data_IF_242753698420
#
_entry.id   IF_242753698420
#
_cell.length_a   1.000
_cell.length_b   1.000
_cell.length_c   1.000
_cell.angle_alpha   90.00
_cell.angle_beta   90.00
_cell.angle_gamma   90.00
#
_symmetry.space_group_name_H-M   'P 1'
#
loop_
_entity.id
_entity.type
_entity.pdbx_description
1 polymer ?
#
# COMPACT_ATOMS: atom_id res chain seq x y z
N UNK A 1 -26.43 -0.79 5.88
CA UNK A 1 -24.77 -0.77 6.35
C UNK A 1 -24.24 -2.13 6.40
N UNK A 2 -22.96 -1.92 6.40
CA UNK A 2 -21.65 -3.09 5.76
C UNK A 2 -22.35 -4.48 6.52
N UNK A 3 -23.02 -4.65 7.58
CA UNK A 3 -23.39 -5.79 8.48
C UNK A 3 -24.57 -6.34 7.59
N UNK A 4 -25.52 -5.56 6.65
CA UNK A 4 -26.70 -6.14 6.01
C UNK A 4 -25.91 -6.80 4.89
N UNK A 5 -24.85 -6.32 4.05
CA UNK A 5 -24.46 -7.07 2.92
C UNK A 5 -23.54 -8.49 3.45
N UNK A 6 -23.00 -8.19 4.78
CA UNK A 6 -22.52 -9.71 5.28
C UNK A 6 -23.13 -10.84 5.91
N UNK A 7 -24.77 -10.02 6.22
CA UNK A 7 -26.02 -11.28 6.31
C UNK A 7 -26.18 -12.00 4.74
N UNK A 8 -25.83 -11.32 3.76
CA UNK A 8 -26.87 -11.64 2.61
C UNK A 8 -25.95 -13.37 2.20
N UNK A 9 -24.91 -12.99 2.67
CA UNK A 9 -23.78 -14.52 2.00
C UNK A 9 -23.76 -14.99 3.42
N UNK A 10 -24.56 -15.09 4.37
CA UNK A 10 -24.40 -15.36 5.86
C UNK A 10 -25.20 -16.81 6.02
N UNK A 11 -24.41 -18.04 6.17
CA UNK A 11 -25.32 -19.71 6.19
C UNK A 11 -26.01 -19.64 8.11
N UNK A 12 -24.31 -18.61 8.51
CA UNK A 12 -24.04 -19.14 10.06
C UNK A 12 -25.42 -18.54 11.13
N UNK A 13 -26.43 -17.77 11.16
CA UNK A 13 -27.37 -17.16 11.80
C UNK A 13 -26.85 -16.43 12.90
N UNK A 14 -25.23 -16.03 12.90
CA UNK A 14 -24.64 -14.96 14.43
C UNK A 14 -24.41 -13.75 14.06
N UNK A 15 -25.49 -12.83 13.79
CA UNK A 15 -24.97 -11.35 13.65
C UNK A 15 -24.03 -10.78 14.47
N UNK A 16 -24.13 -11.01 15.68
CA UNK A 16 -23.44 -10.48 16.48
C UNK A 16 -21.82 -10.54 16.70
N UNK A 17 -21.66 -11.71 16.48
CA UNK A 17 -20.14 -12.02 16.19
C UNK A 17 -19.34 -11.96 15.12
N UNK A 18 -20.27 -11.03 13.94
CA UNK A 18 -19.49 -10.33 12.60
C UNK A 18 -18.97 -8.46 13.23
N UNK A 19 -20.29 -8.35 13.88
CA UNK A 19 -19.67 -6.86 14.28
C UNK A 19 -18.70 -6.71 15.28
N UNK A 20 -18.08 -7.40 15.74
CA UNK A 20 -16.72 -7.13 16.43
C UNK A 20 -15.60 -7.49 15.54
N UNK A 21 -15.68 -7.65 14.57
CA UNK A 21 -14.70 -7.64 13.02
C UNK A 21 -15.04 -6.27 12.46
N UNK A 22 -16.03 -5.68 12.70
CA UNK A 22 -16.67 -4.69 11.53
C UNK A 22 -15.20 -3.65 11.54
N UNK A 23 -14.95 -2.66 12.52
CA UNK A 23 -14.07 -1.82 13.17
C UNK A 23 -12.99 -2.43 12.52
N UNK A 24 -12.54 -3.70 12.35
CA UNK A 24 -11.07 -3.65 12.14
C UNK A 24 -10.94 -4.35 10.81
N UNK A 25 -12.14 -4.54 10.24
CA UNK A 25 -12.04 -4.58 8.67
C UNK A 25 -12.32 -2.93 7.88
N UNK A 26 -12.96 -2.01 8.83
CA UNK A 26 -12.71 -0.56 8.36
C UNK A 26 -11.62 -0.17 8.21
N UNK A 27 -10.95 -0.10 9.78
CA UNK A 27 -9.65 0.18 9.54
C UNK A 27 -8.86 -0.06 8.46
N UNK A 28 -9.00 -1.36 7.99
CA UNK A 28 -7.84 -2.22 6.83
C UNK A 28 -8.54 -1.24 5.82
N UNK A 29 -9.61 -1.44 5.32
CA UNK A 29 -10.66 -0.73 4.25
C UNK A 29 -9.85 1.08 3.99
N UNK A 30 -9.94 1.69 4.83
CA UNK A 30 -9.53 2.66 5.24
C UNK A 30 -8.18 3.28 4.84
N UNK A 31 -7.31 2.01 5.17
CA UNK A 31 -5.97 2.36 5.13
C UNK A 31 -5.46 1.74 3.58
N UNK A 32 -6.55 0.62 3.11
CA UNK A 32 -5.92 0.11 2.01
C UNK A 32 -6.50 0.28 0.70
N UNK A 33 -7.14 1.50 0.60
CA UNK A 33 -7.69 2.45 -0.51
C UNK A 33 -8.08 4.04 0.03
N UNK A 34 -6.56 4.06 0.48
CA UNK A 34 -5.78 5.40 0.66
C UNK A 34 -6.64 6.62 1.41
N UNK A 35 -7.72 6.65 2.40
CA UNK A 35 -8.56 7.56 3.24
C UNK A 35 -7.92 7.19 4.51
N UNK A 36 -6.64 6.67 5.10
CA UNK A 36 -6.25 6.48 5.66
C UNK A 36 -4.75 6.74 5.92
N UNK A 37 -3.77 7.87 5.23
CA UNK A 37 -2.56 8.24 4.97
C UNK A 37 -1.28 7.40 6.18
N UNK A 38 -0.27 6.63 5.42
CA UNK A 38 0.66 6.42 6.36
C UNK A 38 0.15 5.67 7.31
N UNK A 39 -0.55 4.41 7.80
CA UNK A 39 -1.79 3.87 8.71
C UNK A 39 -0.96 2.40 8.59
N UNK A 40 -0.29 1.94 7.49
CA UNK A 40 0.02 0.52 7.43
C UNK A 40 2.08 0.83 7.86
N UNK A 41 2.23 -0.06 8.83
CA UNK A 41 3.73 -0.62 8.65
C UNK A 41 3.78 -2.00 8.45
N UNK A 42 5.17 -2.35 8.32
CA UNK A 42 5.62 -3.66 7.87
C UNK A 42 7.05 -3.66 8.24
N UNK A 43 7.61 -5.01 8.24
CA UNK A 43 8.94 -5.63 8.99
C UNK A 43 8.93 -6.70 8.01
N UNK A 44 10.53 -6.81 7.11
CA UNK A 44 10.35 -7.64 5.99
C UNK A 44 11.86 -8.57 6.57
N UNK A 45 11.84 -9.63 7.03
CA UNK A 45 13.41 -10.26 7.37
C UNK A 45 13.91 -11.43 6.22
N UNK A 46 13.07 -11.31 4.91
CA UNK A 46 13.62 -12.03 3.78
C UNK A 46 14.34 -11.55 3.38
N UNK A 47 14.29 -11.00 3.03
CA UNK A 47 15.45 -9.76 1.91
C UNK A 47 15.39 -10.40 0.62
N UNK A 48 14.26 -10.33 -0.43
CA UNK A 48 13.97 -10.62 -1.46
C UNK A 48 14.57 -9.55 -2.41
N UNK A 49 15.26 -10.55 -3.54
CA UNK A 49 15.91 -9.58 -4.19
C UNK A 49 14.46 -8.62 -5.36
N UNK A 50 15.15 -7.47 -5.95
CA UNK A 50 14.09 -6.60 -6.63
C UNK A 50 13.68 -7.58 -7.62
N UNK A 51 12.20 -7.39 -7.92
CA UNK A 51 11.10 -7.73 -8.54
C UNK A 51 10.32 -6.55 -8.79
N UNK A 52 10.90 -5.57 -9.85
CA UNK A 52 9.89 -4.78 -10.47
C UNK A 52 8.61 -5.33 -11.22
N UNK A 53 8.77 -5.77 -11.95
CA UNK A 53 7.64 -5.98 -12.51
C UNK A 53 6.20 -7.04 -11.85
N UNK A 54 6.27 -7.74 -10.40
CA UNK A 54 5.68 -8.21 -9.52
C UNK A 54 4.47 -6.79 -8.91
N UNK A 55 5.11 -5.41 -8.94
CA UNK A 55 4.42 -4.28 -8.63
C UNK A 55 3.67 -3.32 -9.95
N UNK A 56 4.45 -3.62 -11.03
CA UNK A 56 3.74 -3.06 -12.42
C UNK A 56 2.40 -4.21 -12.95
N UNK A 57 2.92 -5.37 -12.94
CA UNK A 57 1.28 -6.49 -13.18
C UNK A 57 0.70 -6.24 -12.25
N UNK A 58 0.81 -5.91 -10.63
CA UNK A 58 -0.07 -5.92 -9.85
C UNK A 58 -0.92 -4.30 -9.99
N UNK A 59 -0.27 -3.46 -10.10
CA UNK A 59 -0.54 -2.07 -10.87
C UNK A 59 -1.34 -2.36 -11.97
N UNK A 60 -1.33 -2.69 -13.26
CA UNK A 60 -1.79 -2.75 -14.00
C UNK A 60 -3.33 -3.34 -13.97
N UNK A 61 -3.41 -4.57 -13.20
CA UNK A 61 -4.33 -5.46 -12.66
C UNK A 61 -5.74 -4.59 -11.77
N UNK A 62 -4.87 -3.72 -11.05
CA UNK A 62 -6.09 -3.24 -9.86
C UNK A 62 -6.29 -1.51 -10.70
N UNK A 63 -5.53 -0.97 -11.35
CA UNK A 63 -5.35 0.43 -11.77
C UNK A 63 -4.79 0.44 -13.25
N UNK A 64 -5.61 -0.04 -13.97
CA UNK A 64 -5.22 -0.50 -15.38
C UNK A 64 -5.48 0.80 -16.47
N UNK A 65 -5.95 1.89 -15.75
CA UNK A 65 -5.56 3.24 -16.32
C UNK A 65 -5.37 4.49 -15.58
N UNK A 66 -5.65 4.32 -14.30
CA UNK A 66 -5.40 5.24 -13.61
C UNK A 66 -4.20 5.55 -12.75
N UNK A 67 -2.54 4.58 -13.15
CA UNK A 67 -1.78 4.69 -12.47
C UNK A 67 -0.85 3.95 -13.28
N UNK A 68 -0.10 5.79 -13.59
CA UNK A 68 1.00 4.94 -14.48
C UNK A 68 2.65 4.28 -14.15
N UNK A 69 3.06 3.81 -14.17
CA UNK A 69 4.38 3.06 -13.86
C UNK A 69 5.63 3.48 -14.77
N UNK A 70 6.17 4.31 -14.03
CA UNK A 70 8.20 4.52 -15.15
C UNK A 70 9.05 3.92 -14.44
N UNK A 71 10.03 3.46 -14.18
CA UNK A 71 11.57 3.16 -14.31
C UNK A 71 11.94 4.53 -14.20
N UNK A 72 13.02 5.02 -13.16
CA UNK A 72 13.91 5.89 -12.93
C UNK A 72 15.07 5.31 -13.60
N UNK A 73 16.17 5.99 -13.59
CA UNK A 73 17.39 5.68 -14.16
C UNK A 73 18.43 4.96 -13.22
N UNK A 74 17.90 4.77 -11.29
CA UNK A 74 18.50 4.46 -10.37
C UNK A 74 17.65 2.88 -9.99
N UNK A 75 17.03 2.65 -10.98
CA UNK A 75 16.00 1.30 -10.83
C UNK A 75 14.86 1.45 -9.97
N UNK A 76 14.40 2.50 -9.79
CA UNK A 76 13.35 2.53 -8.69
C UNK A 76 11.86 2.29 -9.64
N UNK A 77 10.62 2.96 -9.05
CA UNK A 77 9.65 2.82 -9.65
C UNK A 77 8.91 4.41 -9.33
N UNK A 78 8.83 4.85 -10.15
CA UNK A 78 7.55 5.86 -10.15
C UNK A 78 6.37 5.92 -10.84
N UNK A 79 5.49 6.13 -9.69
CA UNK A 79 4.14 6.05 -10.32
C UNK A 79 3.43 7.45 -9.70
N UNK A 80 2.64 7.68 -11.13
CA UNK A 80 2.01 8.66 -11.13
C UNK A 80 0.38 8.19 -11.13
N UNK A 81 -0.45 9.04 -10.47
CA UNK A 81 -1.80 8.89 -9.95
C UNK A 81 -2.51 10.15 -9.47
N UNK A 82 -3.79 9.38 -10.55
CA UNK A 82 -5.03 10.69 -10.15
C UNK A 82 -5.14 11.90 -8.78
N UNK A 83 -4.62 11.22 -8.21
CA UNK A 83 -5.16 11.90 -6.67
C UNK A 83 -4.25 11.41 -5.43
N UNK A 84 -4.42 12.30 -4.17
CA UNK A 84 -3.67 11.75 -3.30
C UNK A 84 -4.34 10.66 -2.74
N UNK A 85 -5.59 10.41 -2.83
CA UNK A 85 -5.86 9.05 -2.29
C UNK A 85 -5.57 7.76 -2.65
N UNK A 86 -5.53 7.98 -4.04
CA UNK A 86 -4.78 7.19 -5.06
C UNK A 86 -3.49 6.43 -4.66
N UNK A 87 -2.80 7.87 -4.52
CA UNK A 87 -1.05 7.87 -3.97
C UNK A 87 -1.38 7.15 -2.66
N UNK A 88 -2.27 7.20 -1.74
CA UNK A 88 -2.13 6.66 -0.72
C UNK A 88 -2.24 4.91 -0.25
N UNK A 89 -3.18 4.99 -1.46
CA UNK A 89 -3.57 3.33 -1.42
C UNK A 89 -3.04 2.59 -2.42
N UNK A 90 -2.03 2.88 -3.18
CA UNK A 90 -0.42 2.77 -3.99
C UNK A 90 0.30 2.34 -2.93
N UNK A 91 1.04 3.38 -2.35
CA UNK A 91 1.74 3.03 -1.56
C UNK A 91 1.81 2.01 -0.41
N UNK A 92 0.23 2.16 0.25
CA UNK A 92 0.32 0.93 1.42
C UNK A 92 -0.13 -0.44 0.50
N UNK A 93 -0.59 -0.50 -0.52
CA UNK A 93 -0.51 -1.82 -0.92
C UNK A 93 0.66 -2.73 -1.27
N UNK A 94 1.41 -1.34 -1.92
CA UNK A 94 2.68 -1.73 -2.43
C UNK A 94 3.33 -1.94 -0.97
N UNK A 95 3.34 -1.33 0.30
CA UNK A 95 3.93 -1.59 1.30
C UNK A 95 3.64 -3.03 1.79
N UNK A 96 2.31 -3.34 1.78
CA UNK A 96 1.95 -4.72 2.29
C UNK A 96 2.57 -6.14 1.17
N UNK A 97 2.67 -5.53 0.16
CA UNK A 97 3.32 -6.89 -0.97
C UNK A 97 4.74 -6.59 -1.29
N UNK A 98 4.92 -6.00 -0.41
CA UNK A 98 6.86 -5.33 -0.50
C UNK A 98 7.99 -6.26 -0.35
N UNK A 99 7.89 -7.34 0.47
CA UNK A 99 8.60 -8.24 0.64
C UNK A 99 8.59 -9.67 -0.41
N UNK A 100 7.41 -9.31 -1.60
CA UNK A 100 7.44 -9.81 -3.04
C UNK A 100 8.44 -9.67 -3.95
N UNK A 101 8.24 -8.03 -4.05
CA UNK A 101 9.00 -7.51 -4.77
C UNK A 101 10.34 -6.82 -4.54
N UNK A 102 10.69 -7.05 -3.25
CA UNK A 102 12.18 -6.72 -2.78
C UNK A 102 12.49 -5.57 -2.58
N UNK A 103 10.78 -4.88 -1.83
CA UNK A 103 10.69 -3.07 -1.06
C UNK A 103 11.72 -2.58 -0.48
N UNK A 104 12.66 -1.90 -0.76
CA UNK A 104 13.22 -0.91 0.21
C UNK A 104 12.71 -0.19 1.40
N UNK A 105 12.40 0.89 0.15
CA UNK A 105 11.63 2.32 0.32
C UNK A 105 10.74 2.85 -0.17
N UNK A 106 9.58 3.37 0.44
CA UNK A 106 8.26 4.22 -0.64
C UNK A 106 8.38 5.58 0.24
N UNK A 107 8.44 6.64 -1.06
CA UNK A 107 7.49 8.13 -1.03
C UNK A 107 6.75 8.03 -1.23
N UNK A 108 5.24 8.46 -0.53
CA UNK A 108 4.61 8.98 -0.96
C UNK A 108 4.42 10.62 -0.13
N UNK A 109 4.02 11.08 -1.71
CA UNK A 109 3.56 12.91 -1.18
C UNK A 109 4.63 13.45 -0.66
N UNK A 110 4.39 13.52 0.73
CA UNK A 110 5.51 14.32 1.42
C UNK A 110 5.91 13.59 2.97
N UNK A 111 5.45 11.85 3.13
CA UNK A 111 6.03 10.80 3.59
C UNK A 111 7.04 9.93 3.31
N UNK A 112 7.58 9.50 3.55
CA UNK A 112 8.62 8.64 3.36
C UNK A 112 8.75 7.42 4.82
N UNK A 113 8.91 5.66 4.05
CA UNK A 113 8.97 4.85 4.90
C UNK A 113 10.18 3.83 4.35
N UNK A 114 10.97 3.63 4.93
CA UNK A 114 11.77 2.10 4.73
C UNK A 114 12.03 0.70 5.59
N UNK A 115 12.10 -0.13 4.86
CA UNK A 115 11.64 -1.07 5.83
C UNK A 115 13.01 -1.40 6.53
N UNK A 116 12.49 -2.08 7.76
CA UNK A 116 13.32 -2.94 8.60
C UNK A 116 12.84 -3.89 8.71
N UNK A 117 14.18 -4.53 9.20
CA UNK A 117 14.47 -6.25 9.38
C UNK A 117 14.16 -6.61 11.24
N UNK A 118 13.85 -5.59 11.85
CA UNK A 118 13.82 -5.51 13.32
C UNK A 118 13.01 -4.95 13.72
N UNK A 119 11.91 -4.11 13.44
CA UNK A 119 10.60 -3.14 13.85
C UNK A 119 9.40 -3.22 12.59
N UNK A 120 8.63 -2.72 13.18
CA UNK A 120 7.74 -2.07 12.77
C UNK A 120 8.06 -0.77 12.06
N UNK A 121 8.39 -0.12 11.31
CA UNK A 121 8.92 0.68 10.84
C UNK A 121 7.68 1.82 10.36
N UNK A 122 7.94 3.45 10.89
CA UNK A 122 6.75 3.95 11.10
C UNK A 122 7.13 4.85 9.26
N UNK A 123 5.78 5.90 8.92
CA UNK A 123 6.13 6.72 7.90
C UNK A 123 6.79 8.21 8.88
N UNK A 124 7.97 8.66 7.95
CA UNK A 124 8.25 9.95 8.44
C UNK A 124 7.96 10.87 7.81
N UNK A 125 8.13 12.21 8.12
CA UNK A 125 7.89 13.36 7.05
C UNK A 125 9.35 13.25 6.07
N UNK A 126 9.12 13.40 4.80
CA UNK A 126 10.34 13.49 3.30
C UNK A 126 10.96 14.78 3.98
N UNK A 127 12.64 14.42 3.61
CA UNK A 127 13.26 15.52 3.57
C UNK A 127 12.89 16.65 2.44
N UNK A 128 12.78 16.05 1.36
CA UNK A 128 11.90 16.56 0.06
C UNK A 128 10.89 15.86 -0.46
N UNK A 129 9.85 16.52 -1.20
CA UNK A 129 9.10 16.31 -1.74
C UNK A 129 9.79 15.58 -3.29
N UNK A 130 9.04 14.32 -3.46
CA UNK A 130 9.62 13.59 -4.85
C UNK A 130 9.17 14.82 -5.51
N UNK A 131 10.16 15.42 -6.01
CA UNK A 131 10.07 16.22 -7.49
C UNK A 131 9.68 15.18 -8.91
N UNK A 132 9.70 13.51 -8.65
CA UNK A 132 9.47 13.18 -10.11
C UNK A 132 8.16 12.61 -10.07
N UNK A 133 7.49 12.03 -8.90
CA UNK A 133 6.40 11.48 -8.79
C UNK A 133 5.49 11.62 -7.74
N UNK A 134 4.10 11.38 -7.29
CA UNK A 134 3.87 11.59 -6.00
C UNK A 134 3.90 10.08 -5.24
N UNK A 135 3.83 9.16 -5.93
CA UNK A 135 4.77 7.78 -4.75
C UNK A 135 5.86 7.43 -6.07
N UNK A 136 7.39 7.12 -5.27
CA UNK A 136 8.06 6.50 -5.86
C UNK A 136 8.83 5.19 -4.86
N UNK A 137 8.93 4.02 -5.82
CA UNK A 137 9.63 3.06 -4.91
C UNK A 137 10.94 2.75 -5.24
N UNK A 138 11.47 2.33 -4.27
CA UNK A 138 13.04 2.02 -4.30
C UNK A 138 13.12 0.67 -3.73
N UNK A 139 13.45 -0.59 -4.87
CA UNK A 139 14.10 -1.83 -4.72
C UNK A 139 15.43 -2.10 -4.42
N UNK A 140 15.78 -3.69 -3.71
CA UNK A 140 17.16 -3.38 -3.39
C UNK A 140 17.92 -3.80 -5.02
#
# INVERSE_FOLDING_TARGET
>A
MINDVAQAVQRSAHPEKYAQHEQKGRAWASALTGYSPAAISCIDRVENPANAAFLTDFVATVWPDTVSVTTSETGGLLLSTDSETTSWAVAQLAQIRGQEMGLVSLQAIDQTWAVSSNEYAHWQPAAAAAAAAPVVVTLR
#
